data_IF_655560313860
#
_entry.id   IF_655560313860
#
_cell.length_a   1.000
_cell.length_b   1.000
_cell.length_c   1.000
_cell.angle_alpha   90.00
_cell.angle_beta   90.00
_cell.angle_gamma   90.00
#
_symmetry.space_group_name_H-M   'P 1'
#
loop_
_entity.id
_entity.type
_entity.pdbx_description
1 polymer ?
#
# COMPACT_ATOMS: atom_id res chain seq x y z
N UNK A 1 -11.74 -11.51 -5.08
CA UNK A 1 -11.81 -9.60 -4.72
C UNK A 1 -12.32 -8.35 -5.73
N UNK A 2 -12.96 -7.10 -5.63
CA UNK A 2 -12.93 -6.31 -6.38
C UNK A 2 -11.93 -5.87 -6.44
N UNK A 3 -10.92 -5.95 -7.59
CA UNK A 3 -9.95 -5.38 -7.41
C UNK A 3 -10.32 -3.95 -7.93
N UNK A 4 -9.31 -3.03 -7.42
CA UNK A 4 -9.57 -1.18 -7.72
C UNK A 4 -8.21 -0.39 -8.07
N UNK A 5 -8.37 0.60 -8.78
CA UNK A 5 -7.46 1.06 -9.42
C UNK A 5 -7.24 2.28 -8.41
N UNK A 6 -6.11 1.53 -7.46
CA UNK A 6 -5.34 2.62 -6.79
C UNK A 6 -4.11 3.15 -6.96
N UNK A 7 -3.85 4.98 -7.25
CA UNK A 7 -3.41 5.76 -7.54
C UNK A 7 -2.07 5.74 -6.59
N UNK A 8 -0.71 5.21 -6.64
CA UNK A 8 0.65 5.32 -5.71
C UNK A 8 1.32 6.40 -6.50
N UNK A 9 2.05 7.41 -5.69
CA UNK A 9 3.32 7.43 -6.02
C UNK A 9 4.72 7.12 -6.02
N UNK A 10 5.63 7.07 -6.88
CA UNK A 10 6.92 6.64 -7.48
C UNK A 10 7.82 7.56 -7.87
N UNK A 11 8.59 7.52 -7.65
CA UNK A 11 10.23 8.21 -8.27
C UNK A 11 10.12 9.12 -9.86
N UNK A 12 9.17 8.54 -10.56
CA UNK A 12 8.63 8.72 -12.17
C UNK A 12 7.19 9.67 -11.70
N UNK A 13 6.78 10.21 -10.60
CA UNK A 13 5.58 10.79 -10.37
C UNK A 13 4.58 9.53 -10.05
N UNK A 14 3.21 10.28 -10.55
CA UNK A 14 2.17 8.95 -9.65
C UNK A 14 1.63 8.02 -11.09
N UNK A 15 1.58 6.94 -10.24
CA UNK A 15 0.94 5.93 -11.18
C UNK A 15 -0.06 5.17 -10.69
N UNK A 16 -0.68 4.41 -11.25
CA UNK A 16 -1.71 3.15 -10.78
C UNK A 16 -1.34 1.76 -10.52
N UNK A 17 -2.12 1.30 -9.34
CA UNK A 17 -1.67 -0.37 -8.95
C UNK A 17 -3.28 -0.36 -9.01
N UNK A 18 -3.36 -2.10 -9.38
CA UNK A 18 -5.14 -2.86 -8.58
C UNK A 18 -4.65 -3.57 -8.05
N UNK A 19 -5.51 -3.57 -6.68
CA UNK A 19 -5.79 -4.52 -5.85
C UNK A 19 -6.41 -3.78 -4.93
N UNK A 20 -6.42 -4.26 -3.20
CA UNK A 20 -7.23 -3.55 -2.04
C UNK A 20 -6.80 -2.31 -1.71
N UNK A 21 -7.67 -1.25 -1.55
CA UNK A 21 -7.19 0.00 -0.23
C UNK A 21 -7.38 -0.66 0.72
N UNK A 22 -6.27 -0.42 1.99
CA UNK A 22 -6.18 -0.49 3.21
C UNK A 22 -5.26 0.47 3.99
N UNK A 23 -6.45 1.26 5.19
CA UNK A 23 -5.45 1.96 5.52
C UNK A 23 -5.40 1.61 6.89
N UNK A 24 -4.13 2.11 7.63
CA UNK A 24 -3.47 2.16 8.87
C UNK A 24 -2.26 3.26 9.02
N UNK A 25 -2.35 3.50 10.36
CA UNK A 25 -1.39 3.94 10.98
C UNK A 25 -1.23 5.93 9.98
N UNK A 26 -2.22 5.89 9.90
CA UNK A 26 -2.81 7.31 9.48
C UNK A 26 -1.90 7.12 7.26
N UNK A 27 -1.50 5.84 6.89
CA UNK A 27 -1.25 5.78 5.50
C UNK A 27 -2.35 4.81 4.78
N UNK A 28 -1.97 5.20 3.75
CA UNK A 28 -2.61 4.02 2.72
C UNK A 28 -2.17 3.07 1.79
N UNK A 29 -2.42 2.00 1.68
CA UNK A 29 -1.57 0.64 1.20
C UNK A 29 -2.70 -0.26 0.18
N UNK A 30 -1.75 -0.18 -1.31
CA UNK A 30 -2.25 -1.14 -2.00
C UNK A 30 -1.61 -2.65 -1.73
N UNK A 31 -2.60 -3.60 -0.82
CA UNK A 31 -2.74 -4.91 -1.21
C UNK A 31 -2.81 -5.30 -2.53
N UNK A 32 -1.73 -6.10 -3.13
CA UNK A 32 -1.67 -6.84 -4.57
C UNK A 32 -1.13 -7.95 -4.28
N UNK A 33 -1.29 -8.67 -5.39
CA UNK A 33 -0.23 -9.86 -5.95
C UNK A 33 0.80 -9.37 -7.03
N UNK A 34 1.75 -10.01 -6.62
CA UNK A 34 3.01 -9.75 -7.59
C UNK A 34 2.73 -10.57 -8.55
N UNK A 35 4.01 -10.32 -9.67
CA UNK A 35 3.70 -11.03 -11.41
C UNK A 35 3.46 -12.70 -10.97
N UNK A 36 4.31 -13.20 -10.02
CA UNK A 36 3.38 -14.54 -9.23
C UNK A 36 2.53 -14.60 -8.81
N UNK A 37 1.03 -14.89 -8.99
CA UNK A 37 -0.27 -14.80 -8.18
C UNK A 37 -0.07 -15.82 -6.96
N UNK A 38 0.60 -16.75 -6.74
CA UNK A 38 1.66 -16.37 -5.45
C UNK A 38 1.36 -15.73 -4.54
N UNK A 39 1.93 -14.65 -4.93
CA UNK A 39 2.73 -13.64 -3.65
C UNK A 39 2.07 -12.14 -3.15
N UNK A 40 1.44 -12.25 -2.26
CA UNK A 40 0.49 -11.28 -1.98
C UNK A 40 1.85 -10.31 -1.38
N UNK A 41 1.53 -8.63 -1.32
CA UNK A 41 2.56 -7.60 -1.15
C UNK A 41 1.37 -6.45 -0.57
N UNK A 42 1.99 -5.81 0.09
CA UNK A 42 1.53 -4.02 0.11
C UNK A 42 2.23 -3.39 -0.35
N UNK A 43 1.91 -2.47 -0.95
CA UNK A 43 2.48 -1.11 -1.04
C UNK A 43 1.91 -0.05 -1.02
N UNK A 44 2.91 0.97 0.21
CA UNK A 44 2.33 2.19 0.82
C UNK A 44 2.34 3.15 -0.34
N UNK A 45 1.47 3.74 -0.39
CA UNK A 45 0.96 4.34 -1.70
C UNK A 45 1.16 5.91 -1.70
N UNK A 46 1.87 6.55 -0.85
CA UNK A 46 2.58 8.19 -0.63
C UNK A 46 4.02 8.04 -0.92
N UNK A 47 4.81 7.13 -0.52
CA UNK A 47 6.16 7.07 -0.30
C UNK A 47 6.51 5.93 -1.70
N UNK A 48 5.48 4.93 -2.07
CA UNK A 48 5.53 4.02 -2.81
C UNK A 48 6.70 2.91 -2.35
N UNK A 49 7.17 2.90 -1.31
CA UNK A 49 7.56 2.26 -0.29
C UNK A 49 7.00 0.65 -0.51
N UNK A 50 7.43 -1.03 -0.45
CA UNK A 50 7.17 -1.51 -0.25
C UNK A 50 7.33 -2.09 1.27
N UNK A 51 5.30 -1.97 1.60
CA UNK A 51 5.47 -1.60 3.20
C UNK A 51 5.31 -3.35 3.95
N UNK A 52 5.17 -4.32 3.01
CA UNK A 52 5.33 -6.07 3.29
C UNK A 52 5.72 -6.63 2.43
N UNK A 53 6.92 -7.59 2.22
CA UNK A 53 7.73 -7.63 1.41
C UNK A 53 7.28 -9.41 1.02
N UNK A 54 6.77 -10.30 1.39
CA UNK A 54 6.57 -11.76 0.60
C UNK A 54 4.90 -12.21 1.82
N UNK A 55 4.01 -12.06 1.99
CA UNK A 55 3.14 -13.41 1.96
C UNK A 55 3.29 -14.15 0.97
N UNK A 56 3.65 -15.73 1.20
CA UNK A 56 3.31 -16.42 0.07
C UNK A 56 2.49 -17.33 0.34
N UNK A 57 1.72 -18.17 -0.56
CA UNK A 57 0.48 -19.08 -0.30
C UNK A 57 0.60 -20.09 1.14
N UNK A 58 1.49 -20.01 1.94
CA UNK A 58 0.67 -20.88 3.18
C UNK A 58 -0.04 -20.43 3.79
N UNK A 59 -0.99 -20.06 3.10
CA UNK A 59 -2.29 -19.96 3.66
C UNK A 59 -3.41 -20.74 2.78
N UNK A 60 -4.34 -21.84 3.25
CA UNK A 60 -5.09 -22.09 1.99
C UNK A 60 -5.87 -21.69 0.78
N UNK A 61 -6.15 -19.97 1.31
CA UNK A 61 -7.19 -19.09 -0.28
C UNK A 61 -6.39 -17.89 -0.23
N UNK A 62 -6.53 -16.99 -1.24
CA UNK A 62 -6.27 -15.56 -1.16
C UNK A 62 -6.78 -14.77 -0.10
N UNK A 63 -7.99 -14.99 0.21
CA UNK A 63 -8.70 -14.54 1.60
C UNK A 63 -7.99 -14.38 3.26
N UNK A 64 -7.37 -15.44 3.40
CA UNK A 64 -6.24 -15.69 4.31
C UNK A 64 -4.96 -15.24 3.93
N UNK A 65 -4.25 -15.04 2.85
CA UNK A 65 -3.09 -14.21 2.44
C UNK A 65 -3.24 -12.93 2.82
N UNK A 66 -4.56 -12.13 2.81
CA UNK A 66 -4.85 -10.67 2.71
C UNK A 66 -5.13 -10.16 3.75
N UNK A 67 -5.53 -11.21 4.77
CA UNK A 67 -5.80 -10.51 5.94
C UNK A 67 -4.34 -10.42 7.07
N UNK A 68 -3.42 -11.89 6.14
CA UNK A 68 -2.08 -11.89 7.18
C UNK A 68 -1.38 -10.61 6.43
N UNK A 69 -1.65 -10.34 5.35
CA UNK A 69 -0.97 -8.63 5.14
C UNK A 69 -1.26 -7.45 5.79
N UNK A 70 -2.70 -7.48 6.23
CA UNK A 70 -2.98 -6.39 7.04
C UNK A 70 -2.84 -6.52 8.51
N UNK A 71 -2.92 -7.71 8.98
CA UNK A 71 -2.46 -7.95 10.57
C UNK A 71 -0.74 -7.26 10.32
N UNK A 72 -0.24 -7.87 9.16
CA UNK A 72 1.54 -7.52 9.36
C UNK A 72 1.56 -5.73 9.14
N UNK A 73 0.49 -5.24 8.20
CA UNK A 73 0.84 -4.00 8.39
C UNK A 73 0.90 -3.32 9.62
N UNK A 74 -0.57 -3.55 10.52
CA UNK A 74 -1.52 -3.29 11.77
C UNK A 74 -0.02 -3.28 12.76
N UNK A 75 0.74 -5.04 12.89
CA UNK A 75 1.75 -5.05 14.13
C UNK A 75 2.67 -3.97 13.88
N UNK A 76 3.35 -3.65 12.61
CA UNK A 76 4.59 -2.98 12.25
C UNK A 76 4.39 -1.61 11.92
N UNK A 77 3.53 -1.16 12.69
CA UNK A 77 2.94 0.41 12.61
C UNK A 77 4.16 1.11 12.48
N UNK A 78 5.18 0.88 13.56
CA UNK A 78 6.46 1.48 14.27
C UNK A 78 7.44 1.55 13.27
N UNK A 79 7.36 0.96 11.40
CA UNK A 79 8.21 0.82 9.97
C UNK A 79 7.65 2.28 9.73
N UNK A 80 6.00 2.63 9.80
CA UNK A 80 5.78 3.63 9.09
C UNK A 80 5.80 5.38 10.13
N UNK A 81 7.23 5.69 10.13
CA UNK A 81 7.48 6.78 10.63
C UNK A 81 6.27 8.12 10.47
N UNK A 82 6.50 9.22 11.07
CA UNK A 82 5.22 10.38 11.27
C UNK A 82 6.21 10.84 10.38
N UNK A 83 7.26 11.24 10.27
CA UNK A 83 8.21 11.78 9.64
C UNK A 83 8.41 11.25 8.23
N UNK A 84 8.38 9.75 7.44
CA UNK A 84 7.76 9.48 6.55
C UNK A 84 6.69 10.37 5.79
N UNK A 85 5.50 9.87 6.52
CA UNK A 85 4.58 10.93 5.87
C UNK A 85 4.26 12.02 5.23
N UNK A 86 4.91 13.07 6.67
CA UNK A 86 4.78 14.48 6.17
C UNK A 86 5.87 14.88 4.87
N UNK A 87 7.30 13.94 4.90
CA UNK A 87 8.26 13.63 3.80
C UNK A 87 7.54 14.02 2.59
N UNK A 88 6.75 12.88 2.80
CA UNK A 88 5.73 12.44 1.60
C UNK A 88 4.89 13.08 1.24
N UNK A 89 3.75 13.82 1.77
CA UNK A 89 3.05 14.51 2.23
C UNK A 89 3.99 16.16 1.31
N UNK A 90 4.73 16.52 1.47
CA UNK A 90 5.54 17.70 1.34
C UNK A 90 6.10 17.57 -0.26
N UNK A 91 6.61 16.46 -0.94
CA UNK A 91 7.03 15.68 -1.71
C UNK A 91 5.81 15.88 -3.07
N UNK A 92 4.66 16.04 -2.64
CA UNK A 92 3.22 15.40 -2.98
C UNK A 92 2.92 16.76 -3.35
N UNK A 93 2.67 17.88 -2.21
CA UNK A 93 2.40 18.71 -2.85
C UNK A 93 3.12 19.99 -4.24
N UNK A 94 4.79 19.51 -3.87
CA UNK A 94 5.73 20.19 -4.70
C UNK A 94 5.57 19.79 -6.22
N UNK A 95 4.48 18.56 -6.05
CA UNK A 95 4.16 18.17 -7.56
C UNK A 95 2.85 17.95 -7.82
N UNK A 96 2.00 19.13 -6.91
CA UNK A 96 0.85 19.30 -7.24
C UNK A 96 -0.18 18.41 -6.93
N UNK A 97 0.17 17.20 -6.13
CA UNK A 97 -1.04 16.56 -5.76
C UNK A 97 -1.58 16.40 -4.69
N UNK A 98 -2.72 16.21 -4.44
CA UNK A 98 -3.41 16.27 -3.52
C UNK A 98 -3.30 14.69 -2.67
N UNK A 99 -3.13 15.13 -1.51
CA UNK A 99 -3.15 13.76 -0.44
C UNK A 99 -4.31 13.58 0.34
N UNK A 100 -5.61 12.79 0.48
CA UNK A 100 -4.79 11.24 0.22
C UNK A 100 -4.91 10.79 -1.69
N UNK A 101 -4.26 10.60 -1.92
CA UNK A 101 -4.26 9.61 -3.16
C UNK A 101 -5.62 9.44 -3.40
N UNK A 102 -6.14 8.74 -2.82
CA UNK A 102 -7.63 7.97 -3.50
C UNK A 102 -8.56 8.41 -2.39
N UNK A 103 -9.67 8.34 -2.53
CA UNK A 103 -10.43 8.54 -1.87
C UNK A 103 -11.22 7.45 -1.43
N UNK A 104 -11.67 7.27 0.15
CA UNK A 104 -12.39 6.22 0.70
C UNK A 104 -13.59 5.76 -0.70
N UNK A 105 -13.69 4.18 -0.84
CA UNK A 105 -14.86 3.86 -1.43
C UNK A 105 -15.70 3.18 -0.63
#
# INVERSE_FOLDING_TARGET
>A
MKSIRIKRATTCGVRVCEGELFEAHGFQFCITNSFDPVIYYAIEVTSGMSACKRFTFYFENEYACIKAVKQWIVQNGALFDNNLLDRSKKALIKYNIKFPLNNKI
#
